data_IF_563348620902
#
_entry.id   IF_563348620902
#
_cell.length_a   1.000
_cell.length_b   1.000
_cell.length_c   1.000
_cell.angle_alpha   90.00
_cell.angle_beta   90.00
_cell.angle_gamma   90.00
#
_symmetry.space_group_name_H-M   'P 1'
#
loop_
_entity.id
_entity.type
_entity.pdbx_description
1 polymer ?
#
# COMPACT_ATOMS: atom_id res chain seq x y z
N UNK A 1 -55.02 6.01 27.39
CA UNK A 1 -55.20 6.10 25.84
C UNK A 1 -54.12 6.62 25.63
N UNK A 2 -52.89 5.65 24.93
CA UNK A 2 -51.85 6.05 24.37
C UNK A 2 -52.01 6.57 22.80
N UNK A 3 -50.72 7.32 22.98
CA UNK A 3 -50.76 7.93 21.45
C UNK A 3 -49.10 7.78 21.15
N UNK A 4 -49.08 6.69 20.55
CA UNK A 4 -47.33 6.46 20.47
C UNK A 4 -46.88 7.52 19.63
N UNK A 5 -45.66 8.32 19.53
CA UNK A 5 -44.25 9.26 18.77
C UNK A 5 -43.81 8.47 18.78
N UNK A 6 -43.75 8.54 16.93
CA UNK A 6 -42.81 7.73 16.10
C UNK A 6 -41.09 8.75 15.77
N UNK A 7 -40.20 8.47 16.33
CA UNK A 7 -39.07 8.83 16.05
C UNK A 7 -38.39 8.92 14.55
N UNK A 8 -38.09 10.43 14.20
CA UNK A 8 -38.03 10.84 12.79
C UNK A 8 -36.18 10.83 12.24
N UNK A 9 -36.43 9.46 11.48
CA UNK A 9 -34.90 9.62 10.52
C UNK A 9 -34.19 10.76 10.54
N UNK A 10 -33.07 10.81 10.77
CA UNK A 10 -31.81 11.87 10.06
C UNK A 10 -31.44 11.54 8.55
N UNK A 11 -31.88 12.74 8.04
CA UNK A 11 -31.36 12.49 6.23
C UNK A 11 -30.03 12.24 6.07
N UNK A 12 -30.19 11.44 5.11
CA UNK A 12 -28.19 10.82 4.58
C UNK A 12 -27.58 11.91 3.79
N UNK A 13 -26.66 12.20 4.76
CA UNK A 13 -25.52 13.14 3.79
C UNK A 13 -24.51 11.98 2.82
N UNK A 14 -25.10 13.78 1.63
CA UNK A 14 -24.01 13.15 0.35
C UNK A 14 -22.88 12.76 0.69
N UNK A 15 -22.34 11.80 0.14
CA UNK A 15 -20.76 10.96 0.01
C UNK A 15 -20.12 12.08 -1.06
N UNK A 16 -19.35 13.30 -0.60
CA UNK A 16 -18.75 13.88 -1.38
C UNK A 16 -17.56 12.33 -2.07
N UNK A 17 -17.73 12.99 -3.71
CA UNK A 17 -17.12 12.26 -4.56
C UNK A 17 -15.51 12.67 -4.41
N UNK A 18 -14.38 11.61 -4.00
CA UNK A 18 -13.17 12.58 -3.97
C UNK A 18 -12.42 13.18 -5.36
N UNK A 19 -12.18 13.72 -5.68
CA UNK A 19 -11.71 14.46 -6.92
C UNK A 19 -10.23 13.96 -7.22
N UNK A 20 -9.74 13.16 -7.88
CA UNK A 20 -8.05 12.96 -8.16
C UNK A 20 -7.67 14.69 -8.70
N UNK A 21 -6.38 15.00 -7.53
CA UNK A 21 -5.92 16.04 -8.33
C UNK A 21 -4.61 15.96 -8.51
N UNK A 22 -3.61 15.80 -9.46
CA UNK A 22 -2.48 15.65 -9.66
C UNK A 22 -1.01 17.45 -9.02
N UNK A 23 -0.09 16.71 -8.41
CA UNK A 23 0.68 17.79 -7.25
C UNK A 23 1.55 18.17 -7.79
N UNK A 24 2.10 19.09 -6.85
CA UNK A 24 3.28 19.61 -6.80
C UNK A 24 4.20 20.59 -7.57
N UNK A 25 3.76 22.02 -7.05
CA UNK A 25 5.72 22.75 -7.39
C UNK A 25 6.33 22.90 -5.73
N UNK A 26 7.42 22.52 -5.83
CA UNK A 26 8.42 22.85 -4.86
C UNK A 26 9.52 23.28 -5.70
N UNK A 27 10.26 24.45 -5.91
CA UNK A 27 11.43 24.70 -6.38
C UNK A 27 12.24 25.37 -5.27
N UNK A 28 13.78 25.50 -5.80
CA UNK A 28 14.89 24.27 -5.00
C UNK A 28 15.95 25.59 -4.19
N UNK A 29 16.99 25.23 -3.61
CA UNK A 29 17.95 25.30 -2.96
C UNK A 29 18.77 24.81 -2.18
N UNK A 30 20.24 24.10 -2.18
CA UNK A 30 20.96 24.29 -3.04
C UNK A 30 21.99 23.25 -3.01
N UNK A 31 22.46 22.69 -4.45
CA UNK A 31 24.07 22.19 -4.69
C UNK A 31 24.33 20.75 -3.60
N UNK A 32 24.60 19.95 -3.75
CA UNK A 32 25.07 18.49 -3.29
C UNK A 32 25.24 17.30 -4.37
N UNK A 33 26.61 17.07 -5.15
CA UNK A 33 26.66 16.50 -6.16
C UNK A 33 26.94 15.06 -6.38
N UNK A 34 26.37 14.24 -7.12
CA UNK A 34 26.27 12.91 -7.48
C UNK A 34 27.31 12.17 -7.16
N UNK A 35 27.00 11.12 -6.90
CA UNK A 35 28.15 9.51 -6.12
C UNK A 35 27.48 8.82 -6.42
N UNK A 36 26.46 8.61 -7.67
CA UNK A 36 25.99 6.58 -7.85
C UNK A 36 26.99 6.36 -8.94
N UNK A 37 27.36 5.95 -8.64
CA UNK A 37 27.94 4.54 -9.52
C UNK A 37 28.70 2.97 -8.91
N UNK A 38 27.64 2.45 -8.92
CA UNK A 38 28.63 1.21 -9.55
C UNK A 38 29.18 0.45 -8.44
N UNK A 39 28.63 -1.04 -8.28
CA UNK A 39 29.23 -2.03 -7.70
C UNK A 39 28.16 -3.32 -7.65
N UNK A 40 27.74 -4.26 -8.65
CA UNK A 40 27.44 -5.28 -8.47
C UNK A 40 28.32 -6.52 -9.01
N UNK A 41 28.64 -7.67 -7.67
CA UNK A 41 29.46 -8.43 -7.68
C UNK A 41 28.95 -9.81 -7.39
N UNK A 42 29.12 -11.13 -8.21
CA UNK A 42 28.28 -12.29 -7.85
C UNK A 42 29.36 -13.13 -7.12
N UNK A 43 28.30 -13.92 -6.73
CA UNK A 43 29.70 -14.76 -5.94
C UNK A 43 29.41 -16.42 -6.71
N UNK A 44 30.65 -17.14 -6.68
CA UNK A 44 30.80 -18.25 -7.32
C UNK A 44 30.46 -19.30 -7.09
N UNK A 45 29.90 -20.44 -7.95
CA UNK A 45 29.11 -21.67 -7.61
C UNK A 45 30.17 -22.39 -7.02
N UNK A 46 30.22 -23.94 -5.91
CA UNK A 46 31.29 -24.75 -6.33
C UNK A 46 30.37 -26.26 -5.94
N UNK A 47 30.86 -26.98 -6.96
CA UNK A 47 29.92 -28.52 -7.36
C UNK A 47 30.65 -29.92 -6.32
N UNK A 48 29.82 -30.38 -5.69
CA UNK A 48 29.95 -31.95 -5.62
C UNK A 48 31.64 -32.72 -5.30
N UNK A 49 30.97 -33.83 -4.68
CA UNK A 49 31.28 -34.75 -4.40
C UNK A 49 30.78 -35.77 -2.87
N UNK A 50 30.09 -37.00 -3.42
CA UNK A 50 30.33 -38.40 -3.13
C UNK A 50 30.46 -39.43 -1.97
N UNK A 51 29.37 -39.65 -1.87
CA UNK A 51 29.26 -41.40 -1.72
C UNK A 51 29.73 -41.95 -0.40
N UNK A 52 28.67 -42.22 0.44
CA UNK A 52 29.94 -43.22 1.77
C UNK A 52 28.43 -44.28 2.21
N UNK A 53 28.71 -45.55 1.62
CA UNK A 53 27.60 -46.43 2.02
C UNK A 53 27.37 -47.61 3.37
N UNK A 54 26.99 -47.75 4.81
CA UNK A 54 27.11 -48.50 5.48
C UNK A 54 25.72 -49.27 6.82
N UNK A 55 25.38 -50.20 5.71
CA UNK A 55 24.49 -51.47 6.26
C UNK A 55 23.42 -51.07 8.11
N UNK A 56 22.07 -51.32 7.77
CA UNK A 56 21.53 -51.59 9.33
C UNK A 56 22.03 -52.67 10.14
N UNK A 57 21.32 -52.98 11.34
CA UNK A 57 20.22 -53.65 12.14
C UNK A 57 19.86 -53.35 13.50
N UNK A 58 18.75 -53.60 14.42
CA UNK A 58 17.49 -54.14 14.18
C UNK A 58 16.70 -53.04 15.39
N UNK A 59 15.52 -52.98 15.20
CA UNK A 59 14.59 -52.07 15.82
C UNK A 59 13.87 -52.86 17.28
N UNK A 60 13.62 -51.67 18.39
CA UNK A 60 12.34 -52.36 18.63
C UNK A 60 11.68 -51.03 19.58
N UNK A 61 10.24 -50.98 19.59
CA UNK A 61 9.29 -49.92 19.59
C UNK A 61 9.44 -49.76 21.17
N UNK A 62 9.49 -48.37 21.92
CA UNK A 62 8.77 -48.05 22.66
C UNK A 62 8.26 -46.96 23.01
N UNK A 63 6.97 -47.01 22.76
CA UNK A 63 5.60 -45.99 23.32
C UNK A 63 6.48 -45.25 23.89
N UNK A 64 6.77 -43.64 23.62
CA UNK A 64 6.47 -42.73 24.43
C UNK A 64 5.65 -41.61 23.84
N UNK A 65 4.48 -41.50 24.43
CA UNK A 65 3.75 -40.37 24.71
C UNK A 65 4.15 -38.85 23.56
N UNK A 66 4.06 -38.74 22.51
CA UNK A 66 4.21 -37.51 21.44
C UNK A 66 3.39 -36.44 21.87
N UNK A 67 3.51 -35.95 22.93
CA UNK A 67 3.52 -34.89 23.24
C UNK A 67 3.65 -33.74 22.00
N UNK A 68 3.28 -33.86 21.24
CA UNK A 68 3.72 -32.78 20.32
C UNK A 68 3.43 -31.57 21.08
N UNK A 69 4.43 -30.92 21.21
CA UNK A 69 4.80 -29.26 21.20
C UNK A 69 3.60 -28.78 19.85
N UNK A 70 2.81 -28.14 20.62
CA UNK A 70 1.64 -27.32 19.74
C UNK A 70 2.94 -26.40 18.94
N UNK A 71 2.25 -26.05 17.69
CA UNK A 71 3.26 -24.98 17.55
C UNK A 71 2.78 -23.86 18.32
N UNK A 72 3.93 -22.86 18.56
CA UNK A 72 3.99 -21.95 19.39
C UNK A 72 3.31 -21.07 18.09
N UNK A 73 2.37 -20.33 18.23
CA UNK A 73 1.60 -19.49 17.31
C UNK A 73 2.70 -18.46 17.48
N UNK A 74 3.16 -18.55 15.61
CA UNK A 74 4.43 -17.12 15.92
C UNK A 74 3.45 -15.34 16.01
N UNK A 75 3.48 -15.37 17.59
CA UNK A 75 2.90 -13.75 17.75
C UNK A 75 4.26 -12.99 17.86
N UNK A 76 4.53 -12.08 16.86
CA UNK A 76 5.30 -11.37 16.78
C UNK A 76 4.56 -10.22 17.28
N UNK A 77 5.79 -9.23 18.19
CA UNK A 77 4.97 -8.09 18.44
C UNK A 77 5.77 -6.87 17.32
N UNK A 78 4.94 -6.46 17.51
CA UNK A 78 5.32 -4.79 16.78
C UNK A 78 4.98 -3.81 16.76
N UNK A 79 5.95 -2.25 17.54
CA UNK A 79 5.84 -1.42 17.77
C UNK A 79 4.87 -0.64 16.12
N UNK A 80 3.69 0.00 16.57
CA UNK A 80 2.53 0.41 15.75
C UNK A 80 2.89 2.23 15.49
N UNK A 81 2.77 2.37 14.14
CA UNK A 81 2.69 3.63 13.73
C UNK A 81 1.52 4.37 13.03
N UNK A 82 0.12 4.60 14.08
CA UNK A 82 -0.61 5.20 13.29
C UNK A 82 -0.99 6.46 12.65
N UNK A 83 -1.03 6.51 11.45
CA UNK A 83 -1.30 7.77 10.53
C UNK A 83 -2.63 7.33 9.67
N UNK A 84 -2.92 8.89 9.38
CA UNK A 84 -4.27 9.07 8.41
C UNK A 84 -3.70 8.81 6.75
N UNK A 85 -3.20 7.57 6.55
CA UNK A 85 -2.65 7.07 5.13
C UNK A 85 -2.70 5.82 5.48
N UNK A 86 -2.55 4.87 4.65
CA UNK A 86 -2.41 3.32 4.51
C UNK A 86 -1.17 2.89 3.90
N UNK A 87 -0.56 2.26 4.45
CA UNK A 87 0.81 1.73 3.48
C UNK A 87 0.31 0.22 2.91
N UNK A 88 0.63 0.29 1.63
CA UNK A 88 0.62 -1.18 0.68
C UNK A 88 2.07 -1.40 0.75
N UNK A 89 2.10 -3.00 0.51
CA UNK A 89 2.92 -3.95 0.23
C UNK A 89 3.59 -3.25 -0.93
N UNK A 90 4.94 -3.16 -0.65
CA UNK A 90 5.87 -2.54 -2.32
C UNK A 90 5.90 -1.01 -2.59
N UNK A 91 4.70 -0.43 -1.62
CA UNK A 91 4.77 1.01 -1.59
C UNK A 91 5.84 1.83 -0.75
N UNK A 92 6.51 3.03 -0.95
CA UNK A 92 6.96 3.68 -0.27
C UNK A 92 6.76 4.74 0.22
N UNK A 93 6.89 4.51 1.32
CA UNK A 93 6.55 6.04 2.62
C UNK A 93 7.50 6.81 2.96
N UNK A 94 7.62 7.57 2.64
CA UNK A 94 8.64 9.35 3.55
C UNK A 94 7.93 9.84 4.47
N UNK A 95 8.94 9.62 5.67
CA UNK A 95 8.31 9.96 7.14
C UNK A 95 8.98 10.93 7.44
N UNK A 96 9.22 12.17 7.99
CA UNK A 96 9.45 12.52 9.27
C UNK A 96 8.89 12.79 10.52
N UNK A 97 10.14 11.73 11.41
CA UNK A 97 9.49 11.79 12.86
C UNK A 97 10.09 12.84 13.82
N UNK A 98 8.92 13.13 14.15
CA UNK A 98 9.35 14.99 15.56
C UNK A 98 8.26 14.76 16.88
N UNK A 99 7.16 14.04 16.68
CA UNK A 99 7.18 13.20 17.79
C UNK A 99 7.51 12.61 18.88
N UNK A 100 7.91 12.98 20.39
CA UNK A 100 8.75 12.74 21.22
C UNK A 100 8.97 11.01 20.84
N UNK A 101 7.04 10.40 21.22
CA UNK A 101 6.83 9.22 21.62
C UNK A 101 7.50 8.22 20.06
N UNK A 102 7.51 8.79 19.08
CA UNK A 102 7.87 8.18 17.91
C UNK A 102 9.30 8.22 17.83
N UNK A 103 9.95 9.43 18.29
CA UNK A 103 11.57 9.27 18.77
C UNK A 103 12.04 8.29 19.08
N UNK A 104 11.34 8.20 20.48
CA UNK A 104 11.93 6.94 21.19
C UNK A 104 11.62 6.06 20.06
N UNK A 105 10.83 5.54 19.75
CA UNK A 105 10.28 4.10 19.24
C UNK A 105 11.60 3.90 17.85
N UNK A 106 11.90 5.03 16.90
CA UNK A 106 13.56 5.21 16.17
C UNK A 106 14.42 4.66 17.02
N UNK A 107 14.95 4.99 17.89
CA UNK A 107 15.51 4.75 18.92
C UNK A 107 15.61 3.17 19.05
N UNK A 108 15.02 2.27 19.36
CA UNK A 108 14.39 0.97 19.71
C UNK A 108 14.67 0.60 18.72
N UNK A 109 13.90 1.28 16.83
CA UNK A 109 13.71 0.09 15.57
C UNK A 109 15.37 0.25 15.32
N UNK A 110 16.22 0.96 15.17
CA UNK A 110 17.92 0.99 15.31
C UNK A 110 18.73 0.50 15.86
N UNK A 111 18.19 -0.40 16.50
CA UNK A 111 19.07 -1.38 17.94
C UNK A 111 18.50 -2.73 17.21
N UNK A 112 17.18 -2.80 16.05
CA UNK A 112 16.11 -4.02 16.34
C UNK A 112 16.03 -4.25 14.65
N UNK A 113 15.32 -4.87 14.41
CA UNK A 113 15.17 -5.10 12.80
C UNK A 113 14.79 -4.15 11.72
N UNK A 114 15.05 -2.69 12.32
CA UNK A 114 13.95 -1.49 11.45
C UNK A 114 12.69 -1.69 10.61
N UNK A 115 11.98 -2.26 11.38
CA UNK A 115 10.50 -2.85 10.96
C UNK A 115 9.40 -2.47 12.16
N UNK A 116 8.57 -1.47 11.64
CA UNK A 116 7.43 -1.19 12.56
C UNK A 116 6.09 -0.90 11.62
N UNK A 117 4.86 -1.55 12.18
CA UNK A 117 3.40 -1.31 11.68
C UNK A 117 3.14 -0.26 11.28
N UNK A 118 2.74 0.39 10.25
CA UNK A 118 1.43 1.37 10.23
C UNK A 118 0.11 1.06 10.24
N UNK A 119 -0.48 1.39 10.59
CA UNK A 119 -1.65 1.06 10.70
C UNK A 119 -2.60 2.38 10.60
N UNK A 120 -3.65 2.35 9.74
CA UNK A 120 -4.37 3.76 9.23
C UNK A 120 -5.41 3.92 10.89
N UNK A 121 -5.22 5.29 11.21
CA UNK A 121 -5.96 5.65 12.12
C UNK A 121 -6.86 7.49 11.90
N UNK A 122 -7.97 6.79 11.80
CA UNK A 122 -8.91 7.85 11.94
C UNK A 122 -9.66 8.63 13.10
N UNK A 123 -9.66 9.58 13.31
CA UNK A 123 -10.63 10.60 14.57
C UNK A 123 -10.26 9.62 15.73
N UNK A 124 -8.99 9.25 16.03
CA UNK A 124 -8.91 8.20 17.24
C UNK A 124 -8.74 6.54 17.41
N UNK A 125 -10.07 6.19 16.22
CA UNK A 125 -9.51 5.08 15.66
C UNK A 125 -8.80 4.48 14.67
N UNK A 126 -8.41 3.31 15.61
CA UNK A 126 -7.09 2.34 14.75
C UNK A 126 -7.40 1.15 13.77
N UNK A 127 -7.16 1.12 12.71
CA UNK A 127 -7.74 -0.05 11.93
C UNK A 127 -7.23 -1.53 12.19
N UNK A 128 -7.80 -2.25 12.43
CA UNK A 128 -7.61 -3.78 12.82
C UNK A 128 -6.15 -4.58 11.97
N UNK A 129 -6.35 -3.95 10.49
CA UNK A 129 -5.52 -4.80 9.76
C UNK A 129 -4.48 -3.39 9.23
N UNK A 130 -2.92 -3.75 9.67
CA UNK A 130 -1.99 -2.50 8.70
C UNK A 130 -0.63 -3.26 7.50
N UNK A 131 0.01 -2.57 7.54
CA UNK A 131 1.03 -3.14 6.74
C UNK A 131 2.49 -2.62 7.42
N UNK A 132 3.45 -3.89 7.60
CA UNK A 132 5.57 -3.28 8.30
C UNK A 132 5.53 -2.52 6.92
N UNK A 133 6.17 -1.36 7.61
CA UNK A 133 7.49 -0.58 6.71
C UNK A 133 8.64 -0.84 7.32
N UNK A 134 9.46 -1.46 6.39
CA UNK A 134 10.86 -1.66 6.62
C UNK A 134 11.66 0.08 6.43
N UNK A 135 12.20 -0.06 7.08
CA UNK A 135 13.39 1.11 7.07
C UNK A 135 14.56 1.15 6.03
N UNK A 136 14.06 1.27 5.02
CA UNK A 136 15.09 1.46 3.56
C UNK A 136 16.03 2.46 3.47
N UNK A 137 16.12 3.59 4.02
CA UNK A 137 16.88 4.68 4.86
C UNK A 137 16.59 5.71 5.50
N UNK A 138 17.36 6.09 6.61
CA UNK A 138 17.10 7.37 7.62
C UNK A 138 17.84 8.05 7.39
N UNK A 139 17.84 9.08 8.08
CA UNK A 139 18.91 10.33 8.79
C UNK A 139 18.46 11.26 9.65
N UNK A 140 19.25 11.12 10.41
CA UNK A 140 19.06 11.36 11.91
C UNK A 140 19.06 13.50 11.67
N UNK A 141 18.67 14.04 12.44
CA UNK A 141 18.26 15.67 11.52
C UNK A 141 18.94 16.03 13.48
N UNK A 142 18.83 17.42 13.12
CA UNK A 142 18.87 18.40 14.73
C UNK A 142 17.51 17.94 15.35
N UNK A 143 18.14 17.95 16.96
CA UNK A 143 16.69 17.49 18.06
C UNK A 143 16.54 16.05 18.15
N UNK A 144 17.18 15.10 17.33
CA UNK A 144 17.17 13.78 17.32
C UNK A 144 14.87 13.49 16.64
N UNK A 145 15.32 14.50 15.23
CA UNK A 145 14.17 14.20 14.93
C UNK A 145 14.45 13.12 13.29
N UNK A 146 14.02 12.67 12.80
CA UNK A 146 14.47 11.68 11.74
C UNK A 146 13.67 12.12 10.81
N UNK A 147 14.22 11.88 9.33
CA UNK A 147 13.64 11.83 8.21
C UNK A 147 14.24 10.07 7.74
N UNK A 148 13.17 9.75 7.17
CA UNK A 148 12.95 7.87 7.03
C UNK A 148 12.17 7.65 5.87
N UNK A 149 13.41 6.92 4.99
CA UNK A 149 12.22 6.43 3.88
C UNK A 149 11.86 4.68 4.05
N UNK A 150 10.66 4.58 4.18
CA UNK A 150 10.32 2.89 4.25
C UNK A 150 9.77 2.35 3.04
N UNK A 151 10.06 1.32 2.63
CA UNK A 151 9.08 0.21 1.75
C UNK A 151 8.14 -0.43 3.06
N UNK A 152 6.65 -0.65 2.57
CA UNK A 152 6.24 -1.72 2.86
C UNK A 152 5.82 -3.09 2.43
N UNK A 153 6.03 -3.58 3.65
CA UNK A 153 6.32 -5.22 2.70
C UNK A 153 5.08 -6.10 3.39
N UNK A 154 4.74 -6.79 4.38
CA UNK A 154 3.76 -7.71 4.53
C UNK A 154 2.30 -7.23 5.41
N UNK A 155 1.39 -7.09 4.62
CA UNK A 155 0.12 -7.20 6.04
C UNK A 155 0.26 -7.97 6.98
N UNK A 156 -0.14 -7.09 8.12
CA UNK A 156 -0.88 -7.75 9.26
C UNK A 156 -1.84 -7.49 9.80
N UNK A 157 -2.68 -8.23 10.73
CA UNK A 157 -4.05 -8.28 11.90
C UNK A 157 -3.50 -8.06 13.47
N UNK A 158 -3.59 -6.73 13.80
CA UNK A 158 -3.72 -6.84 15.30
C UNK A 158 -4.53 -7.97 15.60
N UNK A 159 -3.59 -8.54 16.86
CA UNK A 159 -4.83 -9.46 17.50
C UNK A 159 -4.80 -9.03 18.84
N UNK A 160 -3.77 -8.73 19.17
CA UNK A 160 -3.45 -7.48 20.69
C UNK A 160 -2.81 -6.67 20.85
N UNK A 161 -3.43 -6.00 21.41
CA UNK A 161 -2.79 -4.56 22.16
C UNK A 161 -1.41 -5.32 23.09
N UNK A 162 -0.30 -5.17 23.47
CA UNK A 162 0.37 -5.06 24.69
C UNK A 162 0.78 -3.94 25.22
N UNK A 163 1.04 -2.87 24.49
CA UNK A 163 1.69 -1.26 25.13
C UNK A 163 0.90 -0.64 24.29
N UNK A 164 0.41 1.01 25.51
CA UNK A 164 -0.03 2.04 24.74
C UNK A 164 0.57 3.35 24.86
N UNK A 165 1.91 2.74 25.47
CA UNK A 165 2.73 4.13 25.72
C UNK A 165 4.86 3.80 25.75
N UNK A 166 4.75 4.67 25.26
CA UNK A 166 5.13 5.77 24.94
C UNK A 166 4.67 5.84 23.74
N UNK A 167 4.52 4.71 22.90
CA UNK A 167 3.99 4.45 21.67
C UNK A 167 3.36 2.73 21.24
N UNK A 168 2.41 2.60 20.88
CA UNK A 168 1.73 1.45 20.34
C UNK A 168 2.38 0.39 20.45
N UNK A 169 2.08 -0.93 20.95
CA UNK A 169 2.92 -2.25 20.42
C UNK A 169 1.76 -3.50 20.36
N UNK A 170 1.63 -4.08 19.81
CA UNK A 170 0.57 -5.03 19.37
C UNK A 170 1.46 -6.61 19.24
N UNK A 171 0.43 -7.47 19.49
CA UNK A 171 0.85 -9.09 19.13
C UNK A 171 0.11 -8.82 17.77
N UNK A 172 0.59 -9.43 17.08
CA UNK A 172 0.41 -9.49 15.18
C UNK A 172 0.51 -10.66 15.15
N UNK A 173 -1.04 -11.18 13.71
CA UNK A 173 -0.72 -12.05 12.96
C UNK A 173 -0.64 -12.05 11.27
N UNK A 174 0.32 -12.76 10.49
CA UNK A 174 0.47 -12.21 9.04
C UNK A 174 -1.20 -12.55 8.58
N UNK A 175 -0.79 -11.73 7.34
CA UNK A 175 -2.24 -11.59 6.65
C UNK A 175 -1.89 -11.49 4.72
N UNK A 176 -2.20 -13.41 4.78
CA UNK A 176 -1.87 -13.34 3.14
C UNK A 176 -3.01 -13.63 2.60
N UNK A 177 -3.16 -13.44 1.08
CA UNK A 177 -4.11 -13.77 0.62
C UNK A 177 -4.85 -15.31 0.36
N UNK A 178 -5.84 -15.44 0.57
CA UNK A 178 -6.28 -16.72 0.53
C UNK A 178 -6.51 -17.39 -0.90
N UNK A 179 -5.52 -18.61 -1.31
CA UNK A 179 -5.92 -19.02 -2.06
C UNK A 179 -7.74 -19.50 -2.84
N UNK A 180 -7.36 -19.81 -3.79
CA UNK A 180 -8.80 -19.78 -4.19
C UNK A 180 -9.19 -21.35 -3.44
N UNK A 181 -10.43 -21.50 -2.94
CA UNK A 181 -10.71 -22.92 -2.44
C UNK A 181 -10.81 -23.88 -3.35
N UNK A 182 -9.91 -25.25 -2.66
CA UNK A 182 -9.61 -26.36 -3.80
C UNK A 182 -10.81 -27.06 -4.20
N UNK A 183 -11.42 -27.49 -5.23
CA UNK A 183 -12.22 -27.33 -5.99
C UNK A 183 -13.57 -26.45 -6.28
N UNK A 184 -13.28 -25.18 -6.32
CA UNK A 184 -14.25 -24.36 -6.87
C UNK A 184 -13.90 -24.51 -8.38
N UNK A 185 -14.65 -25.05 -8.93
CA UNK A 185 -14.57 -24.58 -10.87
C UNK A 185 -14.23 -23.66 -11.25
N UNK A 186 -12.96 -23.98 -12.09
CA UNK A 186 -11.80 -23.55 -12.26
C UNK A 186 -12.35 -22.10 -13.46
N UNK A 187 -13.75 -22.24 -13.52
CA UNK A 187 -14.69 -21.45 -14.45
C UNK A 187 -15.30 -20.30 -13.69
N UNK A 188 -15.70 -20.61 -12.33
CA UNK A 188 -15.84 -19.98 -11.49
C UNK A 188 -15.29 -18.50 -10.71
N UNK A 189 -13.99 -18.76 -10.78
CA UNK A 189 -13.15 -17.52 -10.91
C UNK A 189 -12.73 -16.94 -12.12
N UNK A 190 -13.08 -15.55 -12.11
CA UNK A 190 -12.75 -14.98 -12.96
C UNK A 190 -11.28 -15.11 -13.18
N UNK A 191 -10.49 -14.98 -14.67
CA UNK A 191 -9.07 -15.27 -14.73
C UNK A 191 -8.64 -13.78 -13.97
N UNK A 192 -7.30 -13.66 -13.27
CA UNK A 192 -7.32 -13.00 -12.40
C UNK A 192 -6.12 -12.33 -13.39
N UNK A 193 -5.43 -12.28 -14.57
CA UNK A 193 -4.96 -12.13 -15.58
C UNK A 193 -5.56 -11.23 -16.05
N UNK A 194 -6.87 -11.63 -16.68
CA UNK A 194 -7.61 -10.76 -17.42
C UNK A 194 -8.01 -9.88 -16.48
N UNK A 195 -8.62 -9.57 -15.39
CA UNK A 195 -8.95 -9.24 -14.49
C UNK A 195 -8.40 -7.68 -14.31
N UNK A 196 -6.59 -8.15 -14.23
CA UNK A 196 -4.87 -7.51 -14.14
C UNK A 196 -5.40 -6.32 -14.90
N UNK A 197 -5.47 -7.09 -16.36
CA UNK A 197 -5.46 -6.38 -17.41
C UNK A 197 -6.80 -5.48 -17.78
N UNK A 198 -7.55 -5.77 -17.07
CA UNK A 198 -8.90 -4.42 -17.38
C UNK A 198 -8.52 -3.25 -16.51
N UNK A 199 -7.81 -3.49 -15.12
CA UNK A 199 -7.63 -2.87 -14.55
C UNK A 199 -6.82 -1.61 -14.75
N UNK A 200 -5.44 -2.23 -15.79
CA UNK A 200 -4.68 -1.76 -16.23
C UNK A 200 -4.97 -0.62 -16.84
N UNK A 201 -6.26 -1.08 -18.13
CA UNK A 201 -6.47 -0.04 -18.97
C UNK A 201 -7.12 0.76 -18.33
N UNK A 202 -7.63 0.54 -16.97
CA UNK A 202 -8.91 1.29 -16.87
C UNK A 202 -7.60 2.44 -16.27
N UNK A 203 -6.65 2.37 -15.44
CA UNK A 203 -5.90 3.30 -15.07
C UNK A 203 -4.91 3.99 -16.25
N UNK A 204 -4.51 3.47 -17.29
CA UNK A 204 -3.70 4.09 -18.46
C UNK A 204 -5.27 5.47 -18.95
N UNK A 205 -6.10 4.48 -18.96
CA UNK A 205 -7.59 5.97 -19.61
C UNK A 205 -7.30 7.11 -18.25
N UNK A 206 -7.85 6.43 -16.88
CA UNK A 206 -7.79 7.50 -15.85
C UNK A 206 -6.65 8.41 -16.27
N UNK A 207 -5.78 7.83 -16.24
CA UNK A 207 -3.97 8.95 -16.10
C UNK A 207 -4.10 9.64 -17.31
N UNK A 208 -4.66 9.28 -19.11
CA UNK A 208 -4.69 10.04 -20.06
C UNK A 208 -5.65 11.02 -19.72
N UNK A 209 -6.42 10.85 -19.39
CA UNK A 209 -8.07 11.95 -19.12
C UNK A 209 -7.35 13.23 -17.95
N UNK A 210 -6.92 12.64 -16.92
CA UNK A 210 -6.57 13.04 -16.34
C UNK A 210 -5.19 14.49 -16.48
N UNK A 211 -4.04 14.20 -17.25
CA UNK A 211 -3.20 14.56 -17.69
C UNK A 211 -3.51 15.44 -18.77
N UNK A 212 -4.31 15.49 -19.54
CA UNK A 212 -5.41 16.37 -20.65
C UNK A 212 -6.70 17.43 -19.40
N UNK A 213 -7.17 17.14 -18.98
CA UNK A 213 -7.61 18.27 -17.72
C UNK A 213 -6.85 18.95 -16.95
N UNK A 214 -5.27 18.18 -16.79
CA UNK A 214 -4.26 19.28 -16.18
C UNK A 214 -3.89 19.89 -17.06
N UNK A 215 -3.96 20.00 -18.37
CA UNK A 215 -2.74 20.74 -19.45
C UNK A 215 -1.55 20.62 -19.55
N UNK A 216 -1.53 19.70 -18.79
CA UNK A 216 -0.12 18.62 -19.09
C UNK A 216 -0.19 18.03 -20.19
N UNK A 217 0.12 18.92 -21.35
CA UNK A 217 0.68 18.70 -22.82
C UNK A 217 1.44 17.16 -23.26
N UNK A 218 1.84 16.70 -23.14
CA UNK A 218 2.95 15.33 -23.39
C UNK A 218 3.99 15.55 -24.35
N UNK A 219 4.27 16.52 -23.43
CA UNK A 219 5.94 16.63 -23.61
C UNK A 219 6.70 15.90 -23.40
N UNK A 220 6.72 14.96 -25.44
CA UNK A 220 8.12 14.28 -24.70
C UNK A 220 9.49 14.70 -24.68
N UNK A 221 9.97 14.91 -23.03
CA UNK A 221 11.33 15.06 -23.11
C UNK A 221 11.54 15.09 -21.59
N UNK A 222 12.55 13.76 -20.84
CA UNK A 222 13.26 13.77 -20.00
C UNK A 222 12.21 13.34 -18.60
N UNK A 223 11.77 13.08 -18.38
CA UNK A 223 11.80 12.38 -16.52
C UNK A 223 10.20 11.83 -16.40
N UNK A 224 9.51 12.08 -17.34
CA UNK A 224 7.88 12.24 -16.72
C UNK A 224 6.93 11.13 -17.73
N UNK A 225 7.40 9.97 -18.17
CA UNK A 225 7.22 8.95 -19.16
C UNK A 225 6.21 7.95 -18.62
N UNK A 226 5.66 7.78 -17.35
CA UNK A 226 4.57 7.06 -16.76
C UNK A 226 3.78 6.87 -17.61
N UNK A 227 2.83 7.58 -18.31
CA UNK A 227 1.54 7.53 -18.66
C UNK A 227 1.73 6.38 -20.17
N UNK A 228 2.87 5.89 -20.63
CA UNK A 228 2.75 4.91 -21.39
C UNK A 228 3.22 3.65 -21.31
N UNK A 229 4.26 3.46 -20.31
CA UNK A 229 4.83 2.14 -19.72
C UNK A 229 3.54 0.97 -19.35
N UNK A 230 4.59 -0.32 -19.71
CA UNK A 230 3.48 -0.92 -18.93
C UNK A 230 3.09 -0.82 -17.31
N UNK A 231 2.41 -0.66 -16.91
CA UNK A 231 2.40 -0.03 -15.68
C UNK A 231 2.39 -1.42 -14.84
N UNK A 232 2.06 -2.70 -14.99
CA UNK A 232 1.88 -3.53 -14.01
C UNK A 232 3.61 -3.86 -13.69
N UNK A 233 4.87 -3.59 -15.13
CA UNK A 233 6.04 -3.95 -14.94
C UNK A 233 6.54 -5.43 -14.29
N UNK A 234 5.91 -6.44 -15.34
CA UNK A 234 5.68 -7.92 -15.27
C UNK A 234 5.12 -8.51 -13.77
N UNK A 235 4.32 -7.30 -13.29
CA UNK A 235 3.88 -7.87 -11.66
C UNK A 235 2.62 -8.76 -12.03
N UNK A 236 2.83 -9.66 -11.26
CA UNK A 236 1.84 -10.70 -11.09
C UNK A 236 0.70 -10.12 -10.31
N UNK A 237 -0.82 -10.44 -10.45
CA UNK A 237 -1.75 -9.76 -9.74
C UNK A 237 -2.29 -9.64 -8.58
N UNK A 238 -1.52 -10.31 -7.83
CA UNK A 238 -1.51 -10.32 -6.58
C UNK A 238 -0.94 -8.45 -6.27
N UNK A 239 0.32 -8.24 -6.62
CA UNK A 239 1.48 -7.37 -6.17
C UNK A 239 0.50 -6.13 -7.32
N UNK A 240 0.08 -6.75 -8.45
CA UNK A 240 -0.47 -5.72 -8.77
C UNK A 240 -1.60 -4.84 -8.68
N UNK A 241 -2.50 -5.60 -7.66
CA UNK A 241 -3.35 -5.29 -6.78
C UNK A 241 -2.89 -4.33 -5.59
N UNK A 242 -2.26 -4.62 -5.07
CA UNK A 242 -1.59 -3.48 -4.34
C UNK A 242 -1.17 -1.76 -4.54
N UNK A 243 -0.09 -2.46 -5.50
CA UNK A 243 -0.16 -1.34 -6.13
C UNK A 243 -1.00 0.15 -6.83
N UNK A 244 -1.65 -0.95 -7.27
CA UNK A 244 -3.19 0.00 -7.87
C UNK A 244 -3.62 0.84 -6.42
N UNK A 245 -4.51 0.02 -5.71
CA UNK A 245 -4.62 0.58 -4.32
C UNK A 245 -3.76 1.38 -3.43
N UNK A 246 -2.75 1.31 -3.65
CA UNK A 246 -1.44 2.53 -3.05
C UNK A 246 -1.92 3.76 -4.15
N UNK A 247 -2.36 3.75 -5.42
CA UNK A 247 -2.44 5.33 -6.09
C UNK A 247 -4.09 6.20 -5.68
N UNK A 248 -4.76 5.44 -5.06
CA UNK A 248 -6.40 5.97 -4.43
C UNK A 248 -5.82 7.01 -3.81
N UNK A 249 -5.61 8.11 -4.26
CA UNK A 249 -4.85 9.34 -3.59
C UNK A 249 -6.24 9.79 -2.73
N UNK A 250 -6.48 10.08 -1.99
CA UNK A 250 -7.39 11.27 -1.25
C UNK A 250 -8.88 10.18 -1.13
N UNK A 251 -8.31 8.52 -0.64
CA UNK A 251 -9.79 7.90 -0.64
C UNK A 251 -8.65 7.04 0.71
N UNK A 252 -8.77 7.11 1.90
CA UNK A 252 -7.86 6.07 2.70
C UNK A 252 -8.97 5.20 3.14
N UNK A 253 -10.36 5.17 3.51
CA UNK A 253 -11.24 4.85 3.44
C UNK A 253 -11.35 3.14 2.70
N UNK A 254 -10.80 3.71 1.28
CA UNK A 254 -10.94 3.04 0.48
C UNK A 254 -9.75 1.60 0.00
N UNK A 255 -8.76 2.94 0.62
CA UNK A 255 -7.45 1.89 0.57
C UNK A 255 -7.86 1.36 1.31
N UNK A 256 -7.77 1.56 2.70
CA UNK A 256 -8.20 0.04 4.19
C UNK A 256 -8.68 -0.54 3.41
N UNK A 257 -10.06 -0.72 3.38
CA UNK A 257 -11.21 -1.92 2.30
C UNK A 257 -10.09 -2.50 1.76
N UNK A 258 -9.30 -2.01 0.41
CA UNK A 258 -8.46 -2.76 -0.20
C UNK A 258 -7.64 -3.48 0.17
N UNK A 259 -6.84 -2.98 1.70
CA UNK A 259 -5.72 -3.50 1.92
C UNK A 259 -6.24 -4.82 2.75
N UNK A 260 -7.54 -4.59 3.33
CA UNK A 260 -8.17 -5.87 4.08
C UNK A 260 -9.21 -7.11 3.84
N UNK A 261 -8.78 -7.20 2.05
CA UNK A 261 -9.92 -7.80 1.46
C UNK A 261 -8.34 -9.25 1.15
N UNK A 262 -8.89 -10.06 1.35
CA UNK A 262 -7.86 -11.51 1.37
C UNK A 262 -7.85 -12.29 0.18
N UNK A 263 -8.79 -11.52 -1.21
CA UNK A 263 -9.28 -11.92 -2.26
C UNK A 263 -8.83 -11.42 -3.22
N UNK A 264 -7.44 -11.72 -3.70
CA UNK A 264 -7.07 -10.85 -4.95
C UNK A 264 -8.12 -10.36 -6.37
N UNK A 265 -8.91 -11.54 -6.40
CA UNK A 265 -9.63 -11.17 -7.45
C UNK A 265 -10.70 -10.05 -7.63
N UNK A 266 -11.24 -10.72 -5.74
CA UNK A 266 -12.33 -9.31 -5.08
C UNK A 266 -11.82 -8.09 -5.04
N UNK A 267 -10.32 -7.85 -4.95
CA UNK A 267 -9.64 -6.57 -4.73
C UNK A 267 -9.35 -5.98 -5.90
N UNK A 268 -9.65 -6.70 -7.07
CA UNK A 268 -9.35 -6.34 -8.58
C UNK A 268 -10.24 -5.91 -8.95
N UNK A 269 -11.47 -6.20 -8.80
CA UNK A 269 -12.85 -5.96 -9.33
C UNK A 269 -13.21 -5.03 -8.80
N UNK A 270 -13.31 -4.62 -7.24
CA UNK A 270 -13.07 -3.24 -6.39
C UNK A 270 -12.42 -2.34 -7.09
N UNK A 271 -11.35 -2.32 -7.25
CA UNK A 271 -10.72 -1.49 -8.09
C UNK A 271 -11.16 -1.08 -9.59
N UNK A 272 -11.35 -1.86 -10.05
CA UNK A 272 -11.78 -1.74 -11.47
C UNK A 272 -12.66 -0.90 -11.62
N UNK A 273 -13.92 -1.47 -10.52
CA UNK A 273 -15.03 -0.60 -10.16
C UNK A 273 -14.88 0.80 -10.05
N UNK A 274 -13.94 1.08 -9.16
CA UNK A 274 -13.86 2.32 -8.50
C UNK A 274 -13.11 3.31 -9.50
N UNK A 275 -12.12 2.34 -10.53
CA UNK A 275 -11.23 3.52 -11.31
C UNK A 275 -12.21 3.70 -12.55
N UNK A 276 -13.09 2.74 -12.98
CA UNK A 276 -14.51 2.79 -13.92
C UNK A 276 -15.20 4.12 -13.94
N UNK A 277 -15.87 4.32 -12.13
CA UNK A 277 -16.27 5.24 -11.58
C UNK A 277 -15.60 6.61 -12.06
N UNK A 278 -14.51 6.22 -11.54
CA UNK A 278 -13.61 7.89 -11.97
C UNK A 278 -13.51 8.23 -13.26
N UNK A 279 -13.35 7.12 -14.01
CA UNK A 279 -13.31 7.32 -15.51
C UNK A 279 -14.57 8.00 -16.43
N UNK A 280 -15.84 7.48 -15.72
CA UNK A 280 -16.78 8.09 -16.05
C UNK A 280 -17.21 9.72 -15.56
N UNK A 281 -16.82 10.09 -13.86
CA UNK A 281 -16.45 11.48 -14.19
C UNK A 281 -16.08 12.18 -14.61
N UNK A 282 -14.83 11.94 -15.03
CA UNK A 282 -13.77 12.39 -15.49
C UNK A 282 -13.63 13.05 -17.20
N UNK A 283 -13.98 11.81 -17.78
CA UNK A 283 -14.95 11.90 -18.63
C UNK A 283 -15.71 12.91 -19.10
N UNK A 284 -16.89 13.31 -17.89
CA UNK A 284 -17.96 14.31 -17.74
C UNK A 284 -17.40 15.59 -17.74
N UNK A 285 -16.35 15.11 -16.87
CA UNK A 285 -15.83 16.88 -16.35
C UNK A 285 -15.08 17.54 -17.79
N UNK A 286 -14.07 16.49 -18.57
CA UNK A 286 -13.60 16.87 -19.74
C UNK A 286 -14.60 17.40 -20.72
N UNK A 287 -15.48 16.59 -21.18
CA UNK A 287 -16.62 17.13 -22.07
C UNK A 287 -16.88 18.47 -21.64
N UNK A 288 -17.66 19.22 -20.51
CA UNK A 288 -17.47 19.95 -20.06
C UNK A 288 -16.87 21.50 -20.21
N UNK A 289 -15.59 21.55 -19.64
CA UNK A 289 -14.30 21.72 -20.08
C UNK A 289 -14.17 22.40 -21.69
N UNK A 290 -14.27 21.44 -22.10
CA UNK A 290 -14.28 21.54 -24.01
C UNK A 290 -15.16 22.05 -24.45
N UNK A 291 -16.76 21.97 -23.80
CA UNK A 291 -17.69 22.89 -24.16
C UNK A 291 -17.52 24.20 -23.48
N UNK A 292 -16.84 24.63 -22.69
CA UNK A 292 -16.70 26.30 -22.20
C UNK A 292 -15.31 26.27 -21.85
N UNK A 293 -14.69 26.68 -22.91
CA UNK A 293 -12.93 27.28 -22.75
C UNK A 293 -13.18 28.44 -22.79
N UNK A 294 -12.36 28.45 -21.10
CA UNK A 294 -12.04 29.66 -20.14
C UNK A 294 -12.00 31.15 -20.87
N UNK A 295 -12.59 32.04 -21.75
CA UNK A 295 -11.52 33.01 -22.28
C UNK A 295 -10.46 33.40 -21.64
N UNK A 296 -9.81 33.91 -22.75
CA UNK A 296 -8.14 34.45 -21.71
C UNK A 296 -8.70 35.55 -21.27
N UNK A 297 -8.36 36.12 -20.13
CA UNK A 297 -7.94 37.33 -19.67
C UNK A 297 -7.07 38.77 -20.89
N UNK A 298 -8.38 39.30 -21.11
CA UNK A 298 -7.13 40.18 -22.14
C UNK A 298 -6.50 41.20 -21.40
N UNK A 299 -4.98 41.30 -21.96
CA UNK A 299 -4.10 41.71 -20.76
C UNK A 299 -4.53 43.69 -21.27
N UNK A 300 -4.44 44.53 -20.19
CA UNK A 300 -5.14 45.88 -20.14
C UNK A 300 -3.53 46.40 -20.67
N UNK A 301 -3.89 47.01 -21.83
CA UNK A 301 -3.07 48.03 -22.43
C UNK A 301 -2.82 49.37 -21.57
N UNK A 302 -1.77 49.73 -20.74
CA UNK A 302 -2.02 50.52 -20.07
C UNK A 302 -0.70 51.54 -20.67
N UNK A 303 -1.65 52.72 -21.38
CA UNK A 303 -0.45 53.39 -22.30
C UNK A 303 -0.04 54.41 -21.07
#
# INVERSE_FOLDING_TARGET
>A
MELLHIPHSPPLRRCSTPILTPAFSSSPSSSGESRWTRLKRAVPTSQRRQEGQLKGLPLRPRCASSSYPTPASDVVELPLFPLPLVLFPGAILPLQIFEFRYRIMMHTLLETDLRFGVVFSDAGSVAGVGCVGEVVKHERLVDDRFFLICKGQERFRITRLTQTKPYLVAEVAWLEDRPPPPGAPEEEGEDLEVLATEVERYMKDVIRISNRLNGKAADKDEGGGAAAADLRRGLFPTPFSFFVGSTFEGAPREQQALLELQDTGARLRRERETLRNTLNYLTAASAVKDAFPSSPSSPSSSS
#
